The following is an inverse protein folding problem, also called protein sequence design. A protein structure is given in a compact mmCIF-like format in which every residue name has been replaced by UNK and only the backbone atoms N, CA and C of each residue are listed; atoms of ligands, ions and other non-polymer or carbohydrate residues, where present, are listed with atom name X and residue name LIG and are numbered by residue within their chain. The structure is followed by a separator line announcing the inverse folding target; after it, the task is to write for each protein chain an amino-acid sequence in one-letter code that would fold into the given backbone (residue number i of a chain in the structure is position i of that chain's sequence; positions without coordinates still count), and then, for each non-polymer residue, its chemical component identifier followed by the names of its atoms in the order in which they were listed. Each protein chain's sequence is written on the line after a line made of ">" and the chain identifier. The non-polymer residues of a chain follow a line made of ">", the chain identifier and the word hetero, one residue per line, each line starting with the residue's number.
data_IF_346169245466
#
_entry.id   IF_346169245466
#
_cell.length_a   1.000
_cell.length_b   1.000
_cell.length_c   1.000
_cell.angle_alpha   90.00
_cell.angle_beta   90.00
_cell.angle_gamma   90.00
#
_symmetry.space_group_name_H-M   'P 1'
#
loop_
_entity.id
_entity.type
_entity.pdbx_description
1 polymer ?
#
# COMPACT_ATOMS: atom_id res chain seq x y z
N UNK A 1 -2.68 4.34 5.86
CA UNK A 1 -1.50 4.66 7.14
C UNK A 1 -1.70 6.35 7.58
N UNK A 2 -1.39 6.81 6.23
CA UNK A 2 -1.26 8.43 6.79
C UNK A 2 -2.52 9.30 6.94
N UNK A 3 -3.83 8.78 6.15
CA UNK A 3 -4.88 9.46 6.07
C UNK A 3 -5.79 9.08 6.78
N UNK A 4 -6.10 7.53 7.69
CA UNK A 4 -6.91 6.86 8.59
C UNK A 4 -6.50 7.22 10.04
N UNK A 5 -4.85 7.07 9.80
CA UNK A 5 -4.45 7.98 11.66
C UNK A 5 -4.06 9.02 11.98
N UNK A 6 -4.14 9.96 10.43
CA UNK A 6 -3.29 11.56 10.55
C UNK A 6 -1.77 11.61 10.73
N UNK A 7 -1.28 10.33 10.28
CA UNK A 7 0.44 9.77 10.89
C UNK A 7 1.27 10.69 9.91
N UNK A 8 2.23 11.39 9.94
CA UNK A 8 2.97 11.77 8.57
C UNK A 8 3.73 10.89 8.39
N UNK A 9 4.29 11.30 7.00
CA UNK A 9 5.47 10.20 6.30
C UNK A 9 6.62 9.75 6.82
N UNK A 10 6.89 10.71 7.64
CA UNK A 10 8.47 10.32 8.50
C UNK A 10 8.25 9.40 9.78
N UNK A 11 7.12 9.42 10.07
CA UNK A 11 6.56 8.20 11.06
C UNK A 11 5.75 7.11 10.63
N UNK A 12 5.96 6.93 9.34
CA UNK A 12 5.48 6.03 8.99
C UNK A 12 6.55 4.99 8.19
N UNK A 13 7.60 3.56 8.80
CA UNK A 13 8.47 2.81 8.77
C UNK A 13 7.74 1.37 7.97
N UNK A 14 8.58 0.98 6.57
CA UNK A 14 8.03 0.03 5.99
C UNK A 14 9.08 -0.96 6.48
N UNK A 15 8.59 -2.15 7.01
CA UNK A 15 9.61 -3.26 7.30
C UNK A 15 9.01 -4.39 6.21
N UNK A 16 10.16 -5.05 6.07
CA UNK A 16 10.18 -5.91 5.19
C UNK A 16 9.51 -7.60 6.41
N UNK A 17 8.54 -8.17 6.00
CA UNK A 17 8.23 -9.36 7.29
C UNK A 17 7.59 -10.53 6.15
N UNK A 18 9.09 -11.41 6.07
CA UNK A 18 8.34 -12.80 5.30
C UNK A 18 7.40 -13.41 5.52
N UNK A 19 7.48 -14.02 7.06
CA UNK A 19 6.46 -14.73 7.61
C UNK A 19 5.11 -14.29 7.68
N UNK A 20 4.89 -12.90 7.24
CA UNK A 20 3.39 -12.15 7.60
C UNK A 20 2.25 -12.32 8.76
N UNK A 21 3.27 -13.18 9.68
CA UNK A 21 2.95 -13.01 11.29
C UNK A 21 2.14 -12.19 11.90
N UNK A 22 3.31 -11.35 12.08
CA UNK A 22 3.49 -9.90 12.30
C UNK A 22 2.62 -8.99 11.42
N UNK A 23 1.05 -8.19 11.48
CA UNK A 23 0.53 -7.19 10.11
C UNK A 23 0.35 -5.74 10.16
N UNK A 24 1.11 -5.56 11.54
CA UNK A 24 1.83 -4.37 11.72
C UNK A 24 2.49 -3.76 13.32
N UNK A 25 2.65 -2.73 13.18
CA UNK A 25 3.34 -2.27 14.69
C UNK A 25 2.90 -0.78 14.87
N UNK A 26 3.19 -0.61 16.02
CA UNK A 26 2.96 1.13 16.63
C UNK A 26 3.99 0.94 17.67
N UNK A 27 5.19 2.10 17.39
CA UNK A 27 6.14 2.34 18.65
C UNK A 27 5.47 3.62 19.31
N UNK A 28 5.90 3.89 20.98
CA UNK A 28 5.63 4.67 21.65
C UNK A 28 6.79 5.71 22.47
N UNK A 29 6.48 6.95 22.93
CA UNK A 29 7.33 7.44 23.09
C UNK A 29 8.37 6.88 24.35
N UNK A 30 7.86 6.02 25.02
CA UNK A 30 8.65 5.15 25.88
C UNK A 30 9.46 4.20 25.67
N UNK A 31 9.60 3.64 24.06
CA UNK A 31 9.95 3.28 23.41
C UNK A 31 9.42 1.67 23.18
N UNK A 32 8.62 1.44 23.48
CA UNK A 32 7.44 0.45 23.90
C UNK A 32 6.93 -0.20 22.20
N UNK A 33 6.86 -1.41 21.96
CA UNK A 33 6.39 -1.25 20.71
C UNK A 33 4.95 -2.39 21.06
N UNK A 34 4.00 -2.06 20.32
CA UNK A 34 2.77 -2.86 20.36
C UNK A 34 2.60 -3.58 18.66
N UNK A 35 2.39 -4.92 18.56
CA UNK A 35 2.44 -5.40 17.52
C UNK A 35 0.90 -6.08 17.89
N UNK A 36 0.52 -6.51 16.06
CA UNK A 36 -0.81 -7.33 16.33
C UNK A 36 -0.18 -8.83 15.26
N UNK A 37 -0.33 -9.68 16.26
CA UNK A 37 -0.29 -10.90 15.48
C UNK A 37 -1.57 -12.28 15.01
N UNK A 38 -0.84 -12.81 13.92
CA UNK A 38 -2.61 -13.24 13.23
C UNK A 38 -1.88 -14.53 12.23
N UNK A 39 -2.40 -15.66 12.17
CA UNK A 39 -2.35 -15.85 10.68
C UNK A 39 -2.82 -15.09 9.84
N UNK A 40 -2.89 -15.60 8.45
CA UNK A 40 -2.91 -14.78 6.89
C UNK A 40 -4.45 -15.10 6.66
N UNK A 41 -5.15 -14.52 7.41
CA UNK A 41 -7.17 -15.00 7.33
C UNK A 41 -7.77 -13.59 7.51
N UNK A 42 -8.13 -13.17 6.37
CA UNK A 42 -8.99 -11.96 6.25
C UNK A 42 -10.13 -12.04 7.25
N UNK A 43 -10.55 -13.12 7.75
CA UNK A 43 -12.14 -13.45 8.42
C UNK A 43 -12.02 -12.65 10.41
N UNK A 44 -10.57 -12.37 10.54
CA UNK A 44 -10.18 -12.12 11.87
C UNK A 44 -9.94 -10.68 11.47
N UNK A 45 -9.62 -9.64 10.96
CA UNK A 45 -9.85 -8.69 10.83
C UNK A 45 -11.38 -7.98 10.53
N UNK A 46 -12.12 -8.55 9.48
CA UNK A 46 -13.29 -7.95 9.19
C UNK A 46 -14.02 -8.43 10.11
N UNK A 47 -13.78 -10.10 10.85
CA UNK A 47 -14.91 -9.70 12.04
C UNK A 47 -14.54 -8.91 13.33
N UNK A 48 -12.97 -8.42 13.72
CA UNK A 48 -12.80 -7.22 14.56
C UNK A 48 -13.86 -6.04 13.91
N UNK A 49 -13.34 -5.84 12.83
CA UNK A 49 -14.08 -4.48 12.23
C UNK A 49 -15.15 -4.13 12.43
N UNK A 50 -15.97 -5.32 12.30
CA UNK A 50 -17.59 -5.38 12.52
C UNK A 50 -18.14 -5.48 13.56
N UNK A 51 -17.38 -5.75 14.80
CA UNK A 51 -17.75 -5.79 16.02
C UNK A 51 -16.93 -5.21 16.50
N UNK A 52 -16.18 -4.11 16.40
CA UNK A 52 -15.32 -2.86 17.27
C UNK A 52 -16.33 -2.37 18.28
N UNK A 53 -15.92 -2.39 19.46
CA UNK A 53 -14.97 -2.85 20.02
C UNK A 53 -14.89 -3.94 21.08
N UNK A 54 -16.01 -5.12 20.40
CA UNK A 54 -16.13 -6.25 21.20
C UNK A 54 -15.19 -7.50 20.83
N UNK A 55 -14.89 -8.43 21.05
CA UNK A 55 -14.08 -9.41 20.41
C UNK A 55 -15.34 -10.58 20.58
N UNK A 56 -15.93 -11.27 19.40
CA UNK A 56 -16.35 -12.37 19.63
C UNK A 56 -15.97 -13.29 18.94
N UNK A 57 -16.60 -14.66 19.80
CA UNK A 57 -15.74 -15.68 19.63
C UNK A 57 -15.91 -16.49 18.38
N UNK A 58 -14.76 -16.90 18.06
CA UNK A 58 -14.60 -17.82 17.03
C UNK A 58 -13.59 -18.87 16.59
N UNK A 59 -14.26 -19.96 15.38
CA UNK A 59 -13.14 -20.70 15.89
C UNK A 59 -12.66 -21.13 14.51
N UNK A 60 -11.92 -20.31 14.78
CA UNK A 60 -10.74 -20.05 13.51
C UNK A 60 -9.39 -20.55 13.60
N UNK A 61 -8.20 -20.94 12.85
CA UNK A 61 -7.40 -21.18 13.37
C UNK A 61 -6.58 -20.42 14.78
N UNK A 62 -5.78 -21.34 15.10
CA UNK A 62 -4.89 -20.66 15.92
C UNK A 62 -3.69 -20.67 15.87
N UNK A 63 -2.82 -19.46 15.85
CA UNK A 63 -1.57 -19.45 16.13
C UNK A 63 -0.91 -20.09 16.65
N UNK A 64 0.09 -20.90 16.50
CA UNK A 64 0.94 -21.89 17.15
C UNK A 64 2.27 -21.30 16.96
N UNK A 65 2.73 -20.60 18.38
CA UNK A 65 4.05 -19.87 18.01
C UNK A 65 5.07 -20.70 18.18
N UNK A 66 5.63 -21.88 18.83
CA UNK A 66 6.45 -22.96 18.88
C UNK A 66 6.67 -23.22 17.31
N UNK A 67 5.88 -23.41 15.95
CA UNK A 67 5.31 -23.87 15.11
C UNK A 67 6.32 -22.49 13.93
N UNK A 68 5.84 -21.85 14.56
CA UNK A 68 6.48 -20.39 13.70
C UNK A 68 7.57 -20.60 13.56
N UNK A 69 8.81 -20.91 14.39
CA UNK A 69 10.00 -20.74 14.76
C UNK A 69 10.81 -19.38 14.66
N UNK A 70 10.60 -19.12 13.42
CA UNK A 70 11.60 -17.39 13.44
C UNK A 70 10.59 -16.22 12.69
N UNK A 71 11.12 -15.31 13.32
CA UNK A 71 10.23 -14.21 12.69
C UNK A 71 11.55 -12.74 12.30
N UNK A 72 11.56 -12.77 11.36
CA UNK A 72 12.56 -11.69 10.40
C UNK A 72 12.26 -10.07 9.83
N UNK A 73 12.75 -9.62 10.32
CA UNK A 73 12.59 -8.52 9.87
C UNK A 73 13.81 -7.50 8.68
N UNK A 74 13.49 -6.77 7.67
CA UNK A 74 14.14 -6.50 6.88
C UNK A 74 14.08 -5.40 6.30
N UNK A 75 15.44 -4.58 6.31
CA UNK A 75 15.05 -3.19 5.15
C UNK A 75 14.61 -3.31 3.88
N UNK A 76 13.55 -2.11 3.43
CA UNK A 76 13.56 -2.63 2.09
C UNK A 76 14.43 -1.91 1.46
N UNK A 77 14.74 -2.12 0.10
CA UNK A 77 15.91 -2.06 -1.10
C UNK A 77 14.98 -1.11 -1.77
N UNK A 78 15.31 0.43 -1.93
CA UNK A 78 14.07 1.14 -2.23
C UNK A 78 14.77 1.40 -4.21
N UNK A 79 16.04 0.43 -4.65
CA UNK A 79 16.09 0.71 -5.89
C UNK A 79 15.49 -0.51 -6.58
N UNK A 80 15.40 -1.88 -5.79
CA UNK A 80 14.77 -2.98 -5.93
C UNK A 80 12.91 -2.61 -6.19
N UNK A 81 12.68 -1.79 -5.35
CA UNK A 81 11.16 -1.62 -4.59
C UNK A 81 10.86 -0.40 -5.44
N UNK A 82 11.15 0.10 -5.68
CA UNK A 82 10.86 1.45 -7.28
C UNK A 82 9.51 1.93 -6.34
N UNK A 83 8.05 1.18 -6.71
CA UNK A 83 7.00 1.43 -6.38
C UNK A 83 6.82 1.99 -5.04
N UNK A 84 7.10 1.25 -3.76
CA UNK A 84 7.72 2.20 -2.39
C UNK A 84 8.15 3.12 -2.46
N UNK A 85 9.26 3.44 -2.94
CA UNK A 85 9.46 5.00 -3.66
C UNK A 85 8.78 5.93 -4.43
N UNK A 86 8.07 5.26 -5.21
CA UNK A 86 7.37 6.26 -5.97
C UNK A 86 5.90 6.89 -4.78
N UNK A 87 5.41 5.73 -4.25
CA UNK A 87 4.27 6.00 -3.00
C UNK A 87 4.66 7.12 -2.03
N UNK A 88 5.83 6.93 -1.30
CA UNK A 88 5.87 7.88 -0.79
C UNK A 88 6.42 9.49 -1.13
N UNK A 89 6.89 9.44 -2.49
CA UNK A 89 6.75 10.42 -3.42
C UNK A 89 5.76 11.24 -3.57
N UNK A 90 4.68 10.13 -3.75
CA UNK A 90 3.34 10.72 -4.09
C UNK A 90 2.85 11.21 -2.70
N UNK A 91 2.66 10.67 -1.61
CA UNK A 91 2.57 10.96 0.14
C UNK A 91 2.87 12.47 0.01
N UNK A 92 4.00 12.65 -0.05
CA UNK A 92 4.60 14.22 -0.17
C UNK A 92 4.11 15.17 -1.16
N UNK A 93 3.62 15.01 -2.07
CA UNK A 93 2.86 15.50 -3.37
C UNK A 93 1.14 16.02 -3.20
N UNK A 94 1.16 15.15 -2.20
CA UNK A 94 -0.52 15.24 -1.92
C UNK A 94 -1.46 15.11 -3.35
N UNK A 95 -2.63 16.03 -2.84
CA UNK A 95 -3.46 16.12 -4.32
C UNK A 95 -4.10 15.16 -5.05
N UNK A 96 -4.42 15.06 -6.30
CA UNK A 96 -4.53 14.23 -7.17
C UNK A 96 -3.23 13.04 -7.54
N UNK A 97 -1.97 13.25 -7.07
CA UNK A 97 -1.14 12.47 -7.37
C UNK A 97 -1.14 10.95 -6.89
N UNK A 98 -2.12 10.92 -5.50
CA UNK A 98 -2.64 8.75 -5.31
C UNK A 98 -3.42 8.88 -6.25
N UNK A 99 -4.17 8.99 -7.16
CA UNK A 99 -5.20 8.78 -8.25
C UNK A 99 -4.12 8.44 -8.83
N UNK A 100 -3.45 9.46 -9.44
CA UNK A 100 -2.46 9.03 -10.71
C UNK A 100 -1.97 7.93 -10.87
N UNK A 101 -1.37 7.68 -9.50
CA UNK A 101 -0.65 6.44 -9.19
C UNK A 101 -1.04 5.18 -9.24
N UNK A 102 -2.72 5.36 -8.37
CA UNK A 102 -3.14 4.16 -8.39
C UNK A 102 -3.99 3.41 -9.79
N UNK A 103 -4.58 4.69 -10.64
CA UNK A 103 -5.06 4.61 -12.02
C UNK A 103 -3.80 4.03 -13.14
N UNK A 104 -2.66 4.75 -13.25
CA UNK A 104 -1.55 4.13 -13.53
C UNK A 104 -1.48 2.77 -12.90
N UNK A 105 -1.13 2.48 -11.95
CA UNK A 105 -0.43 0.84 -11.81
C UNK A 105 -2.02 -0.71 -11.90
N UNK A 106 -3.07 0.58 -12.23
CA UNK A 106 -3.69 -0.80 -12.38
C UNK A 106 -3.88 -1.12 -13.93
N UNK A 107 -3.61 -0.19 -14.75
CA UNK A 107 -3.49 -0.53 -16.32
C UNK A 107 -2.06 -1.19 -16.39
N UNK A 108 -1.22 -0.49 -15.91
CA UNK A 108 0.23 -1.07 -16.06
C UNK A 108 0.52 -2.94 -15.37
N UNK A 109 -0.80 -2.84 -14.58
CA UNK A 109 -0.42 -4.31 -14.08
C UNK A 109 -1.47 -4.90 -15.32
N UNK A 110 -2.21 -4.54 -15.57
CA UNK A 110 -3.05 -5.45 -16.65
C UNK A 110 -2.40 -5.66 -17.57
N UNK A 111 -1.72 -4.67 -18.28
CA UNK A 111 -0.16 -4.53 -19.42
C UNK A 111 0.35 -5.98 -19.25
N UNK A 112 1.11 -6.41 -17.63
CA UNK A 112 1.73 -7.32 -17.19
C UNK A 112 1.25 -8.28 -17.45
N UNK A 113 0.33 -8.46 -16.68
CA UNK A 113 -0.60 -10.02 -16.81
C UNK A 113 -0.93 -10.59 -18.23
N UNK A 114 -1.00 -9.15 -18.98
CA UNK A 114 -1.17 -9.31 -20.43
C UNK A 114 -0.16 -9.57 -21.29
N UNK A 115 0.68 -9.71 -20.70
CA UNK A 115 2.40 -9.86 -21.25
C UNK A 115 2.76 -9.01 -22.65
N UNK A 116 2.11 -7.73 -22.24
CA UNK A 116 2.04 -6.44 -23.08
C UNK A 116 3.52 -5.78 -22.60
N UNK A 117 3.85 -5.85 -21.34
CA UNK A 117 5.19 -5.07 -20.83
C UNK A 117 5.56 -6.13 -19.71
N UNK A 118 6.86 -5.81 -19.55
CA UNK A 118 7.73 -6.51 -18.17
C UNK A 118 7.34 -6.26 -17.02
N UNK A 119 7.69 -6.73 -16.26
CA UNK A 119 7.37 -6.34 -14.46
C UNK A 119 8.06 -5.21 -14.30
N UNK A 120 9.74 -5.39 -14.73
CA UNK A 120 9.99 -3.57 -14.43
C UNK A 120 9.45 -2.85 -15.21
N UNK A 121 8.87 -2.85 -15.76
CA UNK A 121 8.01 -1.60 -16.60
C UNK A 121 6.69 -0.89 -15.90
N UNK A 122 6.37 -1.52 -15.07
CA UNK A 122 5.52 -0.90 -14.15
C UNK A 122 5.34 0.59 -13.47
N UNK A 123 6.81 0.54 -12.74
CA UNK A 123 6.92 1.52 -11.99
C UNK A 123 7.74 2.77 -12.87
N UNK A 124 8.07 2.13 -14.07
CA UNK A 124 8.33 3.51 -15.16
C UNK A 124 7.00 3.91 -15.78
N UNK A 125 5.91 3.11 -16.38
CA UNK A 125 4.98 3.73 -16.50
C UNK A 125 4.31 4.51 -15.64
N UNK A 126 3.82 4.61 -14.54
CA UNK A 126 3.54 5.28 -13.04
C UNK A 126 4.49 6.37 -13.28
N UNK A 127 5.53 6.24 -12.79
CA UNK A 127 6.43 7.45 -13.33
C UNK A 127 5.97 8.46 -14.34
N UNK A 128 6.18 8.04 -15.77
CA UNK A 128 5.80 9.03 -16.60
C UNK A 128 4.19 9.13 -16.70
N UNK A 129 2.93 8.46 -15.78
CA UNK A 129 2.23 8.87 -15.71
C UNK A 129 2.53 10.45 -14.54
N UNK A 130 2.90 10.53 -13.79
CA UNK A 130 2.95 11.00 -12.60
C UNK A 130 3.56 12.43 -13.16
N UNK A 131 4.46 12.09 -14.33
CA UNK A 131 5.40 13.36 -14.68
C UNK A 131 4.62 14.41 -15.99
N UNK A 132 3.17 13.36 -16.31
CA UNK A 132 2.52 13.65 -17.39
C UNK A 132 0.60 14.66 -16.86
N UNK A 133 0.27 13.70 -16.05
CA UNK A 133 -0.96 14.05 -15.43
C UNK A 133 -0.75 15.40 -14.50
N UNK A 134 -1.85 16.35 -14.74
CA UNK A 134 -1.28 17.65 -13.68
C UNK A 134 -2.08 17.14 -12.17
N UNK A 135 -1.34 17.33 -11.09
CA UNK A 135 -1.51 17.10 -10.02
C UNK A 135 -2.30 18.52 -9.12
N UNK A 136 -3.76 18.23 -8.70
CA UNK A 136 -4.84 19.18 -8.28
C UNK A 136 -4.37 19.03 -6.79
N UNK A 137 -4.48 19.93 -5.91
CA UNK A 137 -3.83 19.87 -4.32
C UNK A 137 -5.29 19.75 -3.45
N UNK A 138 -6.49 20.36 -3.95
CA UNK A 138 -7.42 20.41 -3.55
C UNK A 138 -8.96 19.87 -4.49
N UNK A 139 -8.84 19.09 -4.77
CA UNK A 139 -9.72 18.10 -6.17
C UNK A 139 -11.00 18.06 -5.91
N UNK A 140 -12.21 18.63 -6.42
CA UNK A 140 -13.54 17.84 -5.81
C UNK A 140 -13.28 15.77 -6.29
N UNK A 141 -14.79 15.77 -6.10
CA UNK A 141 -14.98 14.43 -6.57
C UNK A 141 -14.59 14.21 -8.30
N UNK A 142 -15.58 15.14 -9.14
CA UNK A 142 -15.36 15.31 -10.41
C UNK A 142 -14.07 14.83 -10.88
N UNK A 143 -13.16 16.27 -10.19
CA UNK A 143 -11.44 16.15 -10.08
C UNK A 143 -11.07 14.87 -10.21
N UNK A 144 -11.57 14.57 -9.20
CA UNK A 144 -10.96 12.70 -9.29
C UNK A 144 -11.00 11.84 -10.11
N UNK A 145 -12.47 11.76 -10.28
CA UNK A 145 -13.13 11.22 -11.79
C UNK A 145 -12.64 11.62 -12.97
N UNK A 146 -12.10 12.70 -13.19
CA UNK A 146 -11.51 13.27 -14.63
C UNK A 146 -9.95 12.57 -14.27
N UNK A 147 -8.88 12.70 -13.62
CA UNK A 147 -8.30 12.09 -12.95
C UNK A 147 -7.64 11.03 -13.52
N UNK A 148 -8.77 10.31 -12.95
CA UNK A 148 -8.22 8.65 -12.75
C UNK A 148 -8.42 8.29 -14.68
N UNK A 149 -9.55 8.97 -15.18
CA UNK A 149 -10.31 8.53 -16.43
C UNK A 149 -8.85 9.10 -17.57
N UNK A 150 -8.21 10.16 -17.34
CA UNK A 150 -6.80 10.95 -18.42
C UNK A 150 -5.81 9.94 -17.87
N UNK A 151 -5.64 9.62 -16.83
CA UNK A 151 -4.61 8.61 -16.20
C UNK A 151 -4.40 7.27 -16.86
N UNK A 152 -5.72 6.88 -16.84
CA UNK A 152 -5.73 5.40 -17.61
C UNK A 152 -6.03 5.68 -19.22
N UNK A 153 -6.29 6.41 -19.56
CA UNK A 153 -6.31 6.83 -20.99
C UNK A 153 -4.85 7.21 -21.25
N UNK A 154 -3.80 7.97 -20.85
CA UNK A 154 -2.60 7.71 -21.27
C UNK A 154 -1.85 6.96 -21.10
N UNK A 155 -2.01 6.12 -19.87
CA UNK A 155 -0.92 4.52 -19.78
C UNK A 155 -1.61 3.86 -21.24
N UNK A 156 -2.79 3.77 -21.19
CA UNK A 156 -3.14 2.92 -22.37
C UNK A 156 -2.20 3.02 -23.48
N UNK A 157 -1.93 4.11 -23.86
CA UNK A 157 -1.12 4.89 -25.07
C UNK A 157 0.11 4.64 -25.06
N UNK A 158 0.92 4.81 -23.66
CA UNK A 158 2.22 4.10 -23.80
C UNK A 158 2.75 2.67 -23.88
N UNK A 159 3.75 2.52 -25.03
CA UNK A 159 4.26 1.22 -25.81
C UNK A 159 4.88 0.75 -24.71
#
# INVERSE_FOLDING_TARGET
>A
AYWLFGMPPEKIEVVIHPQSIIHSMVQYNDGSIKAQLGLPDMKLPIQYALTYPERLKNNFERINMPAIGSLSFLQPDMEKFKCLKIAYDVLDAGGTAPCVLNAANEIAVEKFLTGKIKFSQIPEFITEALNKIENHTAPSLDVIYECDNRTREFVKQLS
#
